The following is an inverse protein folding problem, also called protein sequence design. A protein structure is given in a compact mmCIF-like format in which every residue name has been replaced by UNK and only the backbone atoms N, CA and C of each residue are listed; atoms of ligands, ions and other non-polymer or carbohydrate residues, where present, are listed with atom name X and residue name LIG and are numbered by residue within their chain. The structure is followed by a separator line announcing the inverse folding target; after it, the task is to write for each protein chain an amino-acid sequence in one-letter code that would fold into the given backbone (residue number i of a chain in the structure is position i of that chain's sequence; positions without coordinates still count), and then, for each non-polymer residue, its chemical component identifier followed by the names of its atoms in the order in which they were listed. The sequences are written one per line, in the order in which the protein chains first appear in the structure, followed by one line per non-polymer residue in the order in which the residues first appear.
data_IF_845966065459
#
_entry.id   IF_845966065459
#
_cell.length_a   1.000
_cell.length_b   1.000
_cell.length_c   1.000
_cell.angle_alpha   90.00
_cell.angle_beta   90.00
_cell.angle_gamma   90.00
#
_symmetry.space_group_name_H-M   'P 1'
#
loop_
_entity.id
_entity.type
_entity.pdbx_description
1 polymer ?
#
# COMPACT_ATOMS: atom_id res chain seq x y z
N UNK A 1 -15.93 -8.29 20.82
CA UNK A 1 -14.46 -8.26 20.08
C UNK A 1 -14.20 -9.87 19.83
N UNK A 2 -14.13 -10.71 21.23
CA UNK A 2 -13.36 -11.58 20.86
C UNK A 2 -14.62 -12.90 20.12
N UNK A 3 -15.55 -12.28 20.16
CA UNK A 3 -16.46 -13.00 19.08
C UNK A 3 -16.48 -12.84 17.83
N UNK A 4 -16.30 -11.13 16.96
CA UNK A 4 -16.16 -11.34 15.76
C UNK A 4 -14.60 -11.99 15.55
N UNK A 5 -13.21 -11.98 16.23
CA UNK A 5 -11.58 -12.41 15.84
C UNK A 5 -12.28 -14.42 15.99
N UNK A 6 -13.14 -14.62 16.53
CA UNK A 6 -13.96 -15.92 16.72
C UNK A 6 -14.16 -16.64 15.39
N UNK A 7 -15.19 -15.99 14.73
CA UNK A 7 -15.78 -15.85 13.27
C UNK A 7 -14.73 -16.06 12.19
N UNK A 8 -13.68 -15.30 12.14
CA UNK A 8 -12.87 -14.90 10.92
C UNK A 8 -11.94 -16.56 11.28
N UNK A 9 -11.55 -16.92 12.39
CA UNK A 9 -10.66 -18.13 12.88
C UNK A 9 -11.65 -19.32 12.78
N UNK A 10 -12.55 -19.26 12.44
CA UNK A 10 -13.86 -20.67 12.37
C UNK A 10 -13.93 -21.17 10.59
N UNK A 11 -13.34 -19.79 9.98
CA UNK A 11 -13.37 -19.97 7.98
C UNK A 11 -12.48 -20.20 8.04
N UNK A 12 -11.31 -19.56 8.68
CA UNK A 12 -9.87 -20.12 7.99
C UNK A 12 -9.43 -21.18 8.50
N UNK A 13 -10.19 -21.98 9.54
CA UNK A 13 -9.86 -23.51 9.90
C UNK A 13 -10.32 -24.70 8.80
N UNK A 14 -11.99 -23.42 7.98
CA UNK A 14 -12.43 -24.91 7.32
C UNK A 14 -11.70 -24.99 5.98
N UNK A 15 -11.05 -23.60 5.39
CA UNK A 15 -10.22 -23.04 4.24
C UNK A 15 -8.98 -23.69 4.18
N UNK A 16 -8.46 -24.35 5.44
CA UNK A 16 -7.24 -24.70 5.65
C UNK A 16 -7.34 -26.77 5.06
N UNK A 17 -7.99 -27.24 5.52
CA UNK A 17 -8.58 -28.42 5.54
C UNK A 17 -9.27 -28.51 4.08
N UNK A 18 -9.41 -27.79 3.37
CA UNK A 18 -10.38 -27.85 1.60
C UNK A 18 -8.74 -27.73 0.82
N UNK A 19 -7.81 -27.02 1.51
CA UNK A 19 -7.02 -26.65 0.78
C UNK A 19 -5.82 -27.96 0.40
N UNK A 20 -5.84 -28.84 1.32
CA UNK A 20 -4.94 -29.83 1.87
C UNK A 20 -5.29 -31.04 0.78
N UNK A 21 -6.75 -31.19 0.91
CA UNK A 21 -7.53 -32.07 -0.29
C UNK A 21 -7.50 -31.55 -1.73
N UNK A 22 -7.62 -30.63 -2.17
CA UNK A 22 -7.67 -29.86 -3.41
C UNK A 22 -6.05 -29.67 -4.03
N UNK A 23 -4.87 -30.22 -3.11
CA UNK A 23 -3.01 -29.92 -3.48
C UNK A 23 -3.33 -31.72 -3.57
N UNK A 24 -3.94 -32.87 -2.74
CA UNK A 24 -3.72 -34.25 -3.38
C UNK A 24 -4.42 -34.55 -5.04
N UNK A 25 -5.27 -33.77 -4.88
CA UNK A 25 -6.11 -34.20 -6.03
C UNK A 25 -5.44 -33.38 -7.62
N UNK A 26 -4.37 -32.53 -7.52
CA UNK A 26 -2.99 -31.76 -8.45
C UNK A 26 -2.23 -33.55 -8.71
N UNK A 27 -1.85 -34.06 -7.61
CA UNK A 27 -0.86 -34.61 -8.16
C UNK A 27 -0.92 -35.68 -8.82
N UNK A 28 -2.35 -36.15 -9.33
CA UNK A 28 -2.48 -37.23 -9.96
C UNK A 28 -2.90 -37.08 -11.55
N UNK A 29 -2.10 -36.30 -12.11
CA UNK A 29 -1.68 -36.06 -13.46
C UNK A 29 -1.56 -37.21 -14.56
N UNK A 30 -2.37 -36.77 -16.24
CA UNK A 30 -2.71 -37.78 -16.62
C UNK A 30 -0.80 -38.11 -17.19
N UNK A 31 -0.98 -39.44 -17.66
CA UNK A 31 0.67 -39.66 -18.24
C UNK A 31 1.56 -39.04 -19.50
N UNK A 32 2.58 -38.69 -19.15
CA UNK A 32 3.45 -38.11 -19.56
C UNK A 32 3.30 -38.10 -21.43
N UNK A 33 3.12 -37.38 -22.19
CA UNK A 33 3.50 -37.36 -23.83
C UNK A 33 4.72 -37.11 -23.88
N UNK A 34 4.89 -37.93 -24.50
CA UNK A 34 6.20 -38.48 -25.31
C UNK A 34 6.96 -36.69 -25.75
N UNK A 35 7.86 -36.12 -25.61
CA UNK A 35 8.83 -34.87 -25.65
C UNK A 35 9.41 -35.49 -27.44
N UNK A 36 9.00 -34.72 -28.47
CA UNK A 36 9.31 -34.36 -29.39
C UNK A 36 10.84 -33.65 -29.08
N UNK A 37 11.64 -34.22 -30.04
CA UNK A 37 12.70 -33.42 -30.12
C UNK A 37 13.08 -31.68 -30.44
N UNK A 38 12.85 -31.28 -30.63
CA UNK A 38 13.00 -29.70 -30.97
C UNK A 38 13.45 -28.92 -29.86
N UNK A 39 13.27 -29.48 -28.37
CA UNK A 39 14.08 -28.94 -27.68
C UNK A 39 15.71 -28.55 -27.43
N UNK A 40 15.99 -30.15 -27.72
CA UNK A 40 17.23 -29.78 -28.18
C UNK A 40 18.30 -29.18 -28.90
N UNK A 41 17.18 -28.22 -30.13
CA UNK A 41 18.06 -27.59 -30.87
C UNK A 41 17.80 -26.43 -30.33
N UNK A 42 17.52 -25.54 -29.50
CA UNK A 42 17.27 -24.25 -28.88
C UNK A 42 17.92 -24.18 -27.84
N UNK A 43 18.45 -25.52 -27.11
CA UNK A 43 19.93 -25.40 -26.16
C UNK A 43 20.98 -25.33 -26.68
N UNK A 44 20.95 -26.31 -27.95
CA UNK A 44 22.49 -25.84 -28.93
C UNK A 44 22.55 -24.68 -29.33
N UNK A 45 21.40 -24.18 -29.52
CA UNK A 45 21.88 -22.87 -30.51
C UNK A 45 22.21 -21.62 -29.53
N UNK A 46 21.28 -21.78 -28.60
CA UNK A 46 21.92 -20.75 -27.15
C UNK A 46 22.96 -20.74 -26.92
N UNK A 47 23.43 -22.25 -27.28
CA UNK A 47 25.17 -22.50 -26.31
C UNK A 47 26.21 -21.55 -27.03
N UNK A 48 26.03 -22.02 -28.35
CA UNK A 48 26.56 -21.96 -29.74
C UNK A 48 26.91 -19.87 -29.62
N UNK A 49 25.88 -19.46 -29.50
CA UNK A 49 25.30 -18.14 -28.98
C UNK A 49 25.75 -17.25 -27.97
N UNK A 50 26.64 -18.04 -27.02
CA UNK A 50 27.00 -17.90 -25.56
C UNK A 50 28.53 -18.15 -25.60
N UNK A 51 28.69 -18.88 -26.33
CA UNK A 51 30.13 -18.87 -26.95
C UNK A 51 30.67 -18.04 -27.86
N UNK A 52 29.77 -17.87 -28.51
CA UNK A 52 30.39 -16.84 -29.74
C UNK A 52 30.42 -14.85 -29.13
N UNK A 53 29.54 -14.83 -28.08
CA UNK A 53 29.70 -13.91 -27.37
C UNK A 53 30.65 -13.59 -26.54
N UNK A 54 30.96 -14.69 -25.79
CA UNK A 54 31.79 -14.54 -24.69
C UNK A 54 33.53 -14.75 -25.14
N UNK A 55 33.48 -15.43 -26.30
CA UNK A 55 35.12 -16.37 -26.92
C UNK A 55 35.13 -15.14 -28.08
N UNK A 56 34.60 -14.96 -29.41
CA UNK A 56 34.59 -14.81 -30.66
C UNK A 56 34.47 -13.11 -30.46
N UNK A 57 33.67 -12.61 -29.78
CA UNK A 57 33.04 -11.43 -30.56
C UNK A 57 34.29 -10.11 -29.74
N UNK A 58 35.19 -10.52 -28.85
CA UNK A 58 36.13 -9.92 -27.88
C UNK A 58 37.61 -9.49 -28.83
N UNK A 59 37.53 -11.19 -29.82
CA UNK A 59 38.59 -10.95 -30.33
C UNK A 59 38.63 -10.58 -31.93
N UNK A 60 37.75 -10.04 -32.26
CA UNK A 60 37.11 -9.08 -33.68
C UNK A 60 37.07 -7.32 -33.66
N UNK A 61 37.06 -7.14 -32.10
CA UNK A 61 36.93 -5.62 -31.90
C UNK A 61 38.44 -5.54 -31.62
N UNK A 62 39.35 -4.84 -31.84
CA UNK A 62 40.94 -4.43 -31.80
C UNK A 62 40.95 -3.95 -30.68
N UNK A 63 42.05 -3.82 -30.34
CA UNK A 63 42.99 -3.64 -29.43
C UNK A 63 43.18 -1.95 -30.13
N UNK A 64 42.62 -1.19 -29.01
CA UNK A 64 42.94 0.47 -28.76
C UNK A 64 43.94 0.60 -27.58
N UNK A 65 45.11 0.66 -27.68
CA UNK A 65 45.67 1.05 -26.82
C UNK A 65 45.31 2.83 -26.56
N UNK A 66 44.97 2.84 -25.15
CA UNK A 66 45.29 4.22 -24.50
C UNK A 66 45.83 4.23 -22.64
N UNK A 67 46.95 5.29 -23.47
CA UNK A 67 47.85 5.58 -22.21
C UNK A 67 47.05 5.34 -20.94
N UNK A 68 48.08 5.34 -20.11
CA UNK A 68 47.81 5.52 -18.24
C UNK A 68 48.03 7.29 -18.16
N UNK A 69 47.39 7.63 -18.23
CA UNK A 69 47.05 8.65 -17.62
C UNK A 69 47.01 8.83 -15.99
N UNK A 70 47.48 9.48 -15.01
CA UNK A 70 47.61 9.84 -13.74
C UNK A 70 46.74 9.90 -12.83
N UNK A 71 46.36 8.98 -11.67
CA UNK A 71 45.65 9.23 -10.62
C UNK A 71 45.80 10.28 -9.96
N UNK A 72 45.00 11.28 -10.57
CA UNK A 72 44.51 12.21 -9.06
C UNK A 72 43.96 13.57 -9.98
N UNK A 73 42.06 13.36 -9.57
CA UNK A 73 41.33 13.82 -9.18
C UNK A 73 39.99 13.06 -9.42
N UNK A 74 39.64 12.15 -8.34
CA UNK A 74 38.57 11.83 -8.06
C UNK A 74 38.00 13.49 -7.18
N UNK A 75 37.36 13.86 -8.05
CA UNK A 75 36.13 15.07 -7.54
C UNK A 75 35.19 13.86 -7.17
N UNK A 76 35.00 14.04 -5.66
CA UNK A 76 33.66 13.79 -5.22
C UNK A 76 32.75 14.33 -5.51
N UNK A 77 32.37 13.97 -6.34
CA UNK A 77 30.43 14.86 -6.52
C UNK A 77 29.30 14.13 -5.23
N UNK A 78 29.95 14.51 -4.90
CA UNK A 78 28.84 14.79 -3.30
C UNK A 78 27.66 14.85 -3.89
N UNK A 79 27.28 14.52 -4.30
CA UNK A 79 25.31 14.91 -4.85
C UNK A 79 24.88 14.74 -3.21
N UNK A 80 25.11 15.94 -2.90
CA UNK A 80 24.05 16.64 -1.96
C UNK A 80 22.94 15.58 -2.42
N UNK A 81 22.58 14.53 -1.39
CA UNK A 81 20.63 13.82 -1.22
C UNK A 81 20.54 15.61 -0.56
N UNK A 82 19.62 16.78 -1.93
CA UNK A 82 18.83 17.17 -1.47
C UNK A 82 17.76 17.07 0.13
N UNK A 83 17.66 17.39 0.98
CA UNK A 83 16.84 16.71 2.08
C UNK A 83 15.53 17.87 1.58
N UNK A 84 14.89 17.19 0.69
CA UNK A 84 13.90 17.55 0.02
C UNK A 84 12.97 17.47 1.49
N UNK A 85 12.22 18.63 2.07
CA UNK A 85 11.62 18.39 3.26
C UNK A 85 10.02 18.46 2.22
N UNK A 86 9.73 17.10 2.94
CA UNK A 86 8.67 16.58 2.40
C UNK A 86 6.93 17.40 3.20
N UNK A 87 6.05 17.48 2.51
CA UNK A 87 5.01 18.72 3.01
C UNK A 87 4.02 17.40 3.52
N UNK A 88 3.78 17.70 5.09
CA UNK A 88 3.34 16.50 5.32
C UNK A 88 1.37 16.78 5.19
N UNK A 89 0.94 15.97 4.52
CA UNK A 89 -0.37 15.49 3.82
C UNK A 89 -1.38 14.09 4.84
N UNK A 90 -2.62 14.40 5.41
CA UNK A 90 -2.61 13.81 6.02
C UNK A 90 -4.24 13.26 5.72
N UNK A 91 -4.88 12.48 5.45
CA UNK A 91 -5.92 12.10 5.55
C UNK A 91 -6.78 11.08 6.59
N UNK A 92 -8.05 11.93 7.58
CA UNK A 92 -8.10 11.26 8.31
C UNK A 92 -9.77 10.47 8.45
N UNK A 93 -9.96 9.16 8.25
CA UNK A 93 -11.11 8.43 8.02
C UNK A 93 -11.85 7.97 8.83
N UNK A 94 -12.63 6.82 8.37
CA UNK A 94 -12.99 5.75 8.90
C UNK A 94 -13.21 4.67 7.65
N UNK A 95 -13.13 3.37 7.56
CA UNK A 95 -13.13 2.88 6.72
C UNK A 95 -14.54 2.57 5.96
N UNK A 96 -15.68 2.00 6.71
CA UNK A 96 -16.65 1.89 6.64
C UNK A 96 -17.39 3.39 6.05
N UNK A 97 -16.69 4.49 5.94
CA UNK A 97 -17.77 5.90 5.69
C UNK A 97 -17.76 6.20 4.00
N UNK A 98 -19.08 6.27 4.26
CA UNK A 98 -19.38 6.56 2.25
C UNK A 98 -18.29 8.38 2.22
N UNK A 99 -17.84 9.11 3.22
CA UNK A 99 -17.78 10.27 3.47
C UNK A 99 -16.37 10.17 2.62
N UNK A 100 -15.73 9.17 3.46
CA UNK A 100 -14.33 8.74 3.36
C UNK A 100 -14.03 8.07 1.96
N UNK A 101 -15.04 7.39 1.25
CA UNK A 101 -14.79 6.76 -0.24
C UNK A 101 -15.28 8.25 -1.13
N UNK A 102 -15.71 9.53 -0.95
CA UNK A 102 -15.73 10.29 -1.81
C UNK A 102 -14.59 11.08 -1.71
N UNK A 103 -14.05 11.30 -0.66
CA UNK A 103 -12.79 12.18 -0.24
C UNK A 103 -11.62 12.07 -0.75
N UNK A 104 -11.37 10.25 -0.34
CA UNK A 104 -10.57 9.43 -1.18
C UNK A 104 -10.70 9.90 -3.04
N UNK A 105 -11.77 9.25 -3.04
CA UNK A 105 -11.87 9.32 -4.99
C UNK A 105 -11.80 10.97 -5.49
N UNK A 106 -12.75 11.93 -4.69
CA UNK A 106 -12.41 13.15 -5.39
C UNK A 106 -11.48 14.02 -5.09
N UNK A 107 -11.10 13.88 -3.87
CA UNK A 107 -9.42 15.11 -3.78
C UNK A 107 -8.42 14.28 -3.50
N UNK A 108 -8.10 12.94 -2.53
CA UNK A 108 -6.82 12.73 -1.93
C UNK A 108 -5.91 11.92 -3.16
N UNK A 109 -6.82 10.92 -3.81
CA UNK A 109 -5.90 10.29 -4.82
C UNK A 109 -5.61 11.13 -5.91
N UNK A 110 -6.61 11.70 -7.27
CA UNK A 110 -6.09 12.61 -7.91
C UNK A 110 -5.01 13.76 -7.53
N UNK A 111 -4.77 14.21 -6.50
CA UNK A 111 -4.40 15.18 -5.70
C UNK A 111 -2.48 14.09 -6.04
N UNK A 112 -2.66 12.98 -5.01
CA UNK A 112 -1.51 11.99 -4.94
C UNK A 112 -0.80 11.30 -5.93
N UNK A 113 -1.39 11.48 -7.21
CA UNK A 113 -0.85 11.46 -8.41
C UNK A 113 -0.04 12.35 -8.97
N UNK A 114 -0.11 13.22 -8.45
CA UNK A 114 0.88 14.38 -8.72
C UNK A 114 1.57 15.50 -8.04
N UNK A 115 1.47 14.83 -6.63
CA UNK A 115 2.34 14.95 -5.50
C UNK A 115 3.06 14.21 -4.62
N UNK A 116 2.78 12.65 -5.04
CA UNK A 116 3.05 11.50 -4.41
C UNK A 116 4.72 11.66 -3.80
N UNK A 117 5.64 12.40 -4.39
CA UNK A 117 6.93 12.74 -4.22
C UNK A 117 7.07 13.86 -3.39
N UNK A 118 6.15 15.27 -3.16
CA UNK A 118 6.27 15.96 -2.44
C UNK A 118 5.88 16.21 -1.35
N UNK A 119 5.31 14.73 -1.08
CA UNK A 119 4.77 14.92 0.44
C UNK A 119 4.71 13.98 1.13
N UNK A 120 4.89 14.10 2.44
CA UNK A 120 4.74 12.89 3.60
C UNK A 120 3.47 12.87 3.95
N UNK A 121 2.80 11.18 3.52
CA UNK A 121 1.03 11.20 3.13
C UNK A 121 1.07 10.47 4.76
N UNK A 122 0.37 10.70 5.27
CA UNK A 122 -0.34 9.85 6.49
C UNK A 122 -1.49 9.54 6.26
N UNK A 123 -2.23 8.10 6.68
CA UNK A 123 -3.51 7.82 6.34
C UNK A 123 -3.52 7.24 8.07
N UNK A 124 -4.28 8.09 8.49
CA UNK A 124 -5.31 7.62 9.95
C UNK A 124 -6.89 7.72 9.90
N UNK A 125 -7.00 6.91 11.29
CA UNK A 125 -8.27 6.36 11.53
C UNK A 125 -8.51 6.87 12.63
N UNK A 126 -10.16 7.29 12.27
CA UNK A 126 -11.08 8.17 13.94
C UNK A 126 -11.72 6.94 14.61
N UNK A 127 -11.98 7.34 15.68
CA UNK A 127 -12.73 5.79 16.85
C UNK A 127 -12.32 6.54 18.08
N UNK A 128 -12.90 6.29 19.03
CA UNK A 128 -12.92 6.38 20.41
C UNK A 128 -12.14 5.41 21.41
N UNK A 129 -11.17 5.68 22.05
CA UNK A 129 -10.55 4.94 22.81
C UNK A 129 -11.93 4.43 24.15
N UNK A 130 -11.38 3.18 24.61
CA UNK A 130 -12.11 2.69 25.77
C UNK A 130 -11.28 2.41 26.49
N UNK A 131 -12.28 2.35 27.76
CA UNK A 131 -11.22 1.69 29.03
C UNK A 131 -10.71 0.77 29.11
N UNK A 132 -11.00 -0.39 28.58
CA UNK A 132 -10.07 -1.66 28.02
C UNK A 132 -8.88 -1.68 26.96
N UNK A 133 -8.39 -0.66 27.12
CA UNK A 133 -7.61 -0.32 26.27
C UNK A 133 -7.96 -0.70 24.73
N UNK A 134 -8.77 -0.42 24.03
CA UNK A 134 -9.83 -0.74 23.05
C UNK A 134 -10.08 0.38 22.34
N UNK A 135 -10.67 0.01 21.18
CA UNK A 135 -11.18 1.26 19.97
C UNK A 135 -12.60 1.15 19.17
N UNK A 136 -13.36 1.88 20.08
CA UNK A 136 -14.98 2.12 19.48
C UNK A 136 -14.94 2.30 18.39
N UNK A 137 -15.16 2.24 16.99
CA UNK A 137 -15.65 2.41 15.67
C UNK A 137 -16.87 2.59 15.56
N UNK A 138 -17.29 3.74 14.92
CA UNK A 138 -18.34 4.36 14.87
C UNK A 138 -19.52 3.59 14.12
N UNK A 139 -19.12 2.73 12.87
CA UNK A 139 -19.84 1.42 12.09
C UNK A 139 -19.49 -0.05 12.92
N UNK A 140 -19.27 0.13 14.12
CA UNK A 140 -18.86 -1.49 14.82
C UNK A 140 -17.60 -2.26 14.65
N UNK A 141 -17.70 -3.03 15.10
CA UNK A 141 -16.18 -3.55 15.27
C UNK A 141 -15.50 -4.23 13.92
N UNK A 142 -16.71 -4.38 12.49
CA UNK A 142 -16.27 -4.64 11.36
C UNK A 142 -15.47 -3.39 10.42
N UNK A 143 -15.76 -2.08 10.96
CA UNK A 143 -15.21 -0.97 10.67
C UNK A 143 -13.77 -1.04 11.40
N UNK A 144 -13.31 -1.30 12.53
CA UNK A 144 -12.09 -1.48 13.59
C UNK A 144 -11.35 -2.32 12.26
N UNK A 145 -11.87 -4.21 12.36
CA UNK A 145 -11.05 -4.27 11.56
C UNK A 145 -10.69 -3.96 9.52
N UNK A 146 -11.79 -3.39 9.57
CA UNK A 146 -11.38 -2.72 7.82
C UNK A 146 -10.07 -1.53 8.39
N UNK A 147 -10.63 -0.92 9.22
CA UNK A 147 -9.12 0.09 9.99
C UNK A 147 -7.74 -0.52 9.72
N UNK A 148 -7.62 -1.29 10.86
CA UNK A 148 -6.78 -2.17 11.16
C UNK A 148 -6.09 -2.75 9.89
N UNK A 149 -6.92 -3.79 8.88
CA UNK A 149 -6.13 -4.10 7.82
C UNK A 149 -5.98 -2.80 6.49
N UNK A 150 -6.47 -1.74 6.55
CA UNK A 150 -5.88 -0.56 6.28
C UNK A 150 -4.21 -0.09 6.78
N UNK A 151 -4.17 -0.44 8.13
CA UNK A 151 -3.08 0.08 8.74
C UNK A 151 -2.02 -0.84 8.38
N UNK A 152 -2.17 -2.14 8.52
CA UNK A 152 -1.28 -3.57 7.64
C UNK A 152 -1.12 -3.27 6.77
N UNK A 153 -1.94 -3.03 5.80
CA UNK A 153 -1.66 -2.86 3.86
C UNK A 153 -0.14 -2.03 3.95
N UNK A 154 -0.56 -0.77 4.84
CA UNK A 154 0.30 0.93 4.70
C UNK A 154 2.06 0.00 5.82
N UNK A 155 1.59 -0.71 6.48
CA UNK A 155 2.78 -0.97 7.59
C UNK A 155 3.68 -2.24 6.37
N UNK A 156 3.26 -3.12 5.53
CA UNK A 156 3.73 -4.00 4.92
C UNK A 156 3.93 -3.35 3.18
N UNK A 157 3.46 -2.40 3.41
CA UNK A 157 3.48 -1.84 1.47
C UNK A 157 3.63 -0.42 1.68
N UNK A 158 4.07 0.24 2.33
CA UNK A 158 4.84 1.81 2.67
C UNK A 158 4.64 2.63 1.69
N UNK A 159 4.24 2.61 0.35
CA UNK A 159 4.52 3.21 -0.98
C UNK A 159 3.05 3.44 -1.56
N UNK A 160 2.42 4.91 -0.93
CA UNK A 160 1.48 5.61 -0.77
C UNK A 160 0.61 4.86 -1.95
N UNK A 161 0.84 4.66 -2.99
CA UNK A 161 0.75 4.14 -4.23
C UNK A 161 0.03 2.91 -4.68
N UNK A 162 0.38 2.10 -3.33
CA UNK A 162 0.04 0.82 -3.60
C UNK A 162 -1.08 0.63 -2.23
N UNK A 163 -0.96 1.70 -1.19
CA UNK A 163 -1.78 1.31 -0.02
C UNK A 163 -3.29 2.24 0.19
N UNK A 164 -2.86 2.90 -0.72
CA UNK A 164 -4.10 4.30 -1.07
C UNK A 164 -4.45 3.30 -2.23
N UNK A 165 -4.35 2.91 -2.93
CA UNK A 165 -4.65 2.05 -3.99
C UNK A 165 -5.98 0.52 -3.38
N UNK A 166 -5.33 0.13 -2.74
CA UNK A 166 -5.58 -1.20 -1.71
C UNK A 166 -7.09 -0.04 -0.89
N UNK A 167 -6.52 0.56 -0.57
CA UNK A 167 -7.64 1.14 0.50
C UNK A 167 -8.83 2.07 -0.46
N UNK A 168 -8.63 2.46 -1.75
CA UNK A 168 -9.60 3.12 -2.29
C UNK A 168 -10.44 1.98 -2.91
N UNK A 169 -9.70 0.41 -3.18
CA UNK A 169 -10.72 -0.83 -3.68
C UNK A 169 -11.51 -1.25 -2.11
N UNK A 170 -11.21 -1.20 -1.31
CA UNK A 170 -12.05 -1.56 -0.42
C UNK A 170 -13.29 -0.59 0.46
N UNK A 171 -13.05 0.93 -0.04
CA UNK A 171 -13.60 1.71 0.12
C UNK A 171 -14.92 2.05 -0.94
N UNK A 172 -14.23 1.88 -2.10
CA UNK A 172 -15.63 1.05 -3.16
C UNK A 172 -16.52 0.15 -2.98
N UNK A 173 -16.72 -0.70 -2.36
CA UNK A 173 -17.28 -1.61 -1.63
C UNK A 173 -17.03 -1.22 0.25
N UNK A 174 -17.37 -0.20 0.69
CA UNK A 174 -17.22 0.24 2.10
C UNK A 174 -18.06 -0.54 2.82
N UNK A 175 -19.69 -1.08 2.27
CA UNK A 175 -20.22 -1.88 3.18
C UNK A 175 -19.97 -3.29 3.41
N UNK A 176 -19.43 -3.73 2.65
CA UNK A 176 -18.92 -4.97 2.56
C UNK A 176 -17.62 -5.58 3.18
N UNK A 177 -16.96 -4.27 3.92
CA UNK A 177 -15.71 -4.40 4.75
C UNK A 177 -15.81 -5.43 6.06
N UNK A 178 -14.95 -5.91 6.36
CA UNK A 178 -14.20 -6.60 6.26
C UNK A 178 -14.40 -8.30 4.94
N UNK A 179 -15.13 -7.97 4.56
CA UNK A 179 -15.44 -9.40 3.68
C UNK A 179 -14.07 -10.11 3.33
N UNK A 180 -13.58 -10.98 3.41
CA UNK A 180 -13.09 -11.94 3.00
C UNK A 180 -12.54 -11.93 1.35
N UNK A 181 -13.43 -12.54 0.51
CA UNK A 181 -13.44 -12.16 -1.04
C UNK A 181 -13.48 -10.65 -1.42
N UNK A 182 -13.64 -9.36 -0.98
CA UNK A 182 -13.53 -8.16 -0.97
C UNK A 182 -11.83 -8.11 -0.98
N UNK A 183 -11.43 -8.29 0.58
CA UNK A 183 -10.08 -7.90 1.03
C UNK A 183 -9.20 -9.06 0.11
N UNK A 184 -9.44 -9.91 -0.11
CA UNK A 184 -8.72 -10.84 -1.45
C UNK A 184 -8.48 -10.51 -2.68
N UNK A 185 -9.58 -9.80 -3.36
CA UNK A 185 -9.78 -8.70 -4.76
C UNK A 185 -8.95 -7.70 -4.59
N UNK A 186 -9.19 -6.91 -3.89
CA UNK A 186 -8.20 -5.78 -3.31
C UNK A 186 -6.91 -6.16 -3.07
N UNK A 187 -6.20 -7.05 -2.25
CA UNK A 187 -5.14 -7.36 -2.45
C UNK A 187 -3.78 -7.91 -3.49
N UNK A 188 -4.97 -8.79 -4.20
CA UNK A 188 -4.40 -9.15 -5.25
C UNK A 188 -4.46 -8.08 -6.55
N UNK A 189 -5.64 -7.23 -6.82
CA UNK A 189 -5.69 -5.73 -7.63
C UNK A 189 -4.01 -4.75 -7.62
N UNK A 190 -3.84 -4.89 -6.12
CA UNK A 190 -2.69 -3.97 -5.54
C UNK A 190 -1.22 -5.04 -5.53
N UNK A 191 -1.28 -6.18 -5.58
CA UNK A 191 -0.24 -6.67 -5.96
C UNK A 191 0.39 -6.75 -4.20
N UNK A 192 -0.71 -7.21 -3.17
CA UNK A 192 -0.34 -7.46 -1.82
C UNK A 192 -0.84 -8.92 -1.81
N UNK A 193 0.37 -9.25 -1.14
CA UNK A 193 0.00 -11.00 -0.05
C UNK A 193 -1.49 -10.90 0.81
N UNK A 194 -2.19 -11.02 0.42
CA UNK A 194 -3.56 -11.60 1.55
C UNK A 194 -3.20 -12.41 2.94
N UNK A 195 -2.19 -13.39 2.67
CA UNK A 195 -1.92 -13.98 3.73
C UNK A 195 -0.84 -13.37 4.73
N UNK A 196 -0.51 -12.45 4.20
CA UNK A 196 0.39 -11.06 4.83
C UNK A 196 -0.07 -10.76 5.94
N UNK A 197 -1.32 -10.12 5.03
CA UNK A 197 -2.41 -8.51 5.49
C UNK A 197 -3.28 -9.38 6.76
N UNK A 198 -3.80 -10.81 6.49
CA UNK A 198 -3.97 -11.77 7.15
C UNK A 198 -3.09 -11.85 8.38
N UNK A 199 -2.00 -12.05 8.52
CA UNK A 199 -1.25 -12.40 9.06
C UNK A 199 -0.71 -11.15 10.48
N UNK A 200 -0.91 -10.08 9.59
CA UNK A 200 -0.61 -8.94 10.35
C UNK A 200 -1.93 -8.10 11.26
N UNK A 201 -3.05 -8.94 10.65
CA UNK A 201 -3.99 -8.22 11.56
C UNK A 201 -4.32 -9.42 13.06
N UNK A 202 -3.86 -10.85 12.92
CA UNK A 202 -3.70 -11.30 13.95
C UNK A 202 -2.68 -11.91 14.59
N UNK A 203 -1.81 -11.10 14.39
CA UNK A 203 -0.25 -11.27 14.95
C UNK A 203 -0.85 -10.90 16.54
N UNK A 204 0.03 -11.60 17.69
CA UNK A 204 -0.18 -11.34 19.20
C UNK A 204 -1.31 -11.43 19.14
N UNK A 205 -2.52 -12.51 18.90
CA UNK A 205 -3.71 -12.68 18.99
C UNK A 205 -4.47 -11.12 18.77
N UNK A 206 -3.86 -10.45 17.78
CA UNK A 206 -4.53 -9.38 17.66
C UNK A 206 -4.13 -8.00 18.07
N UNK A 207 -3.53 -8.37 19.08
CA UNK A 207 -2.82 -7.21 19.70
C UNK A 207 -2.11 -5.86 18.50
N UNK A 208 -0.89 -6.71 18.08
CA UNK A 208 -0.37 -5.72 16.93
C UNK A 208 -1.34 -5.04 16.52
N UNK A 209 -2.06 -5.51 15.56
CA UNK A 209 -3.14 -5.17 14.72
C UNK A 209 -3.97 -3.55 15.52
N UNK A 210 -4.73 -4.09 17.22
CA UNK A 210 -4.88 -3.07 17.91
C UNK A 210 -4.38 -1.81 18.43
N UNK A 211 -2.74 -2.16 18.64
CA UNK A 211 -2.09 -1.50 19.02
C UNK A 211 -1.46 -0.27 17.74
N UNK A 212 -1.60 -1.11 16.32
CA UNK A 212 -1.64 0.55 15.65
C UNK A 212 -2.99 1.15 15.43
N UNK A 213 -4.05 0.76 15.46
CA UNK A 213 -5.05 1.05 15.14
C UNK A 213 -5.38 2.27 16.47
N UNK A 214 -5.51 2.30 17.66
CA UNK A 214 -4.84 2.89 18.94
C UNK A 214 -4.00 4.35 18.11
N UNK A 215 -2.97 3.83 18.27
CA UNK A 215 -1.87 4.73 17.49
C UNK A 215 -2.42 5.99 16.50
N UNK A 216 -3.06 5.38 15.55
CA UNK A 216 -3.92 6.02 14.41
C UNK A 216 -4.77 6.63 15.22
N UNK A 217 -5.92 6.06 16.11
CA UNK A 217 -6.95 6.91 16.41
C UNK A 217 -6.29 8.28 17.53
N UNK A 218 -5.37 7.95 18.40
CA UNK A 218 -4.64 9.28 19.23
C UNK A 218 -4.14 10.27 18.40
N UNK A 219 -3.32 9.64 16.60
CA UNK A 219 -3.51 11.01 15.92
C UNK A 219 -3.88 11.72 15.73
N UNK A 220 -5.69 11.16 15.23
CA UNK A 220 -6.55 11.43 15.01
C UNK A 220 -7.30 12.52 16.07
N UNK A 221 -7.09 12.47 17.42
CA UNK A 221 -7.72 13.24 18.82
C UNK A 221 -6.44 14.27 18.43
N UNK A 222 -5.26 14.00 18.82
CA UNK A 222 -4.50 14.68 18.88
C UNK A 222 -4.75 15.90 17.98
N UNK A 223 -4.63 15.60 16.14
CA UNK A 223 -5.33 16.62 15.54
C UNK A 223 -6.17 17.14 15.42
N UNK A 224 -7.42 17.27 16.59
CA UNK A 224 -8.80 17.22 16.88
C UNK A 224 -9.54 17.04 15.93
N UNK A 225 -9.79 16.01 14.79
CA UNK A 225 -10.33 15.64 14.10
C UNK A 225 -11.29 14.38 14.36
N UNK A 226 -12.59 14.81 13.96
CA UNK A 226 -13.34 13.85 14.27
C UNK A 226 -14.21 12.86 13.46
N UNK A 227 -14.30 14.18 11.71
CA UNK A 227 -15.17 13.61 10.99
C UNK A 227 -13.91 13.28 10.22
N UNK A 228 -15.11 12.16 9.39
CA UNK A 228 -14.49 11.17 8.45
C UNK A 228 -15.46 11.78 7.10
N UNK A 229 -14.38 12.22 6.34
CA UNK A 229 -13.14 12.73 5.64
C UNK A 229 -12.37 13.74 6.28
N UNK A 230 -11.19 14.06 7.20
CA UNK A 230 -10.67 15.20 7.52
C UNK A 230 -9.18 15.09 6.89
N UNK A 231 -9.23 15.91 5.29
CA UNK A 231 -8.13 16.40 4.87
C UNK A 231 -7.30 17.61 5.72
N UNK A 232 -5.94 17.13 6.27
CA UNK A 232 -5.53 18.13 6.72
C UNK A 232 -3.52 18.60 5.73
N UNK A 233 -3.16 19.44 5.76
CA UNK A 233 -2.20 20.15 4.65
C UNK A 233 -0.63 20.50 5.79
N UNK A 234 0.05 20.32 6.38
CA UNK A 234 0.85 20.98 6.85
C UNK A 234 0.55 21.26 8.56
N UNK A 235 -0.05 20.56 8.82
CA UNK A 235 -0.57 20.17 10.57
C UNK A 235 -1.56 21.12 10.29
N UNK A 236 -2.40 21.66 9.07
CA UNK A 236 -3.79 22.49 9.13
C UNK A 236 -4.89 21.87 8.30
N UNK A 237 -6.15 22.19 8.68
CA UNK A 237 -7.27 21.47 8.27
C UNK A 237 -7.48 21.90 6.89
N UNK A 238 -7.11 21.22 5.22
CA UNK A 238 -7.27 22.07 4.35
C UNK A 238 -8.92 21.31 3.67
N UNK A 239 -9.25 20.76 4.02
CA UNK A 239 -10.87 19.91 3.92
C UNK A 239 -11.70 19.31 4.25
N UNK A 240 -13.10 19.11 4.78
CA UNK A 240 -13.63 18.04 5.24
C UNK A 240 -14.42 17.81 4.28
N UNK A 241 -14.84 16.40 4.08
CA UNK A 241 -15.87 16.07 3.71
C UNK A 241 -17.02 15.31 4.92
N UNK A 242 -18.50 15.80 4.78
CA UNK A 242 -19.22 15.52 5.67
C UNK A 242 -20.65 15.36 5.13
N UNK A 243 -21.30 14.41 5.58
CA UNK A 243 -22.79 14.29 4.30
C UNK A 243 -22.93 14.71 3.92
N UNK A 244 -21.76 13.94 2.79
CA UNK A 244 -21.60 14.32 1.33
C UNK A 244 -21.65 15.78 0.75
N UNK A 245 -21.04 16.39 1.42
CA UNK A 245 -20.42 17.64 1.10
C UNK A 245 -18.94 18.54 1.77
N UNK A 246 -18.49 19.36 1.25
CA UNK A 246 -17.28 19.93 1.06
C UNK A 246 -17.55 21.08 2.46
N UNK A 247 -17.05 20.78 3.33
CA UNK A 247 -16.91 22.24 4.25
C UNK A 247 -15.36 22.30 4.86
N UNK A 248 -15.09 23.76 5.42
CA UNK A 248 -14.39 23.88 6.27
C UNK A 248 -12.79 24.05 4.86
N UNK A 249 -13.07 24.13 3.82
CA UNK A 249 -11.90 24.21 2.91
C UNK A 249 -11.37 25.69 2.62
N UNK A 250 -10.92 26.22 3.43
CA UNK A 250 -10.09 28.11 3.55
C UNK A 250 -9.75 27.90 1.74
N UNK A 251 -8.79 26.49 1.48
CA UNK A 251 -7.94 26.83 0.23
C UNK A 251 -8.40 26.36 -1.01
N UNK A 252 -9.87 25.73 -0.54
CA UNK A 252 -10.50 25.50 -1.77
C UNK A 252 -10.99 23.85 -1.68
N UNK A 253 -11.93 23.33 -2.55
CA UNK A 253 -12.49 21.86 -2.70
C UNK A 253 -12.33 20.99 -3.55
N UNK A 254 -11.70 21.42 -4.61
CA UNK A 254 -11.14 20.49 -5.89
C UNK A 254 -9.64 20.03 -5.60
N UNK A 255 -9.56 19.21 -6.34
CA UNK A 255 -8.33 17.97 -6.34
C UNK A 255 -6.66 19.40 -6.44
N UNK A 256 -7.33 20.24 -7.56
CA UNK A 256 -6.44 21.43 -8.45
C UNK A 256 -6.11 22.27 -7.14
N UNK A 257 -6.73 22.43 -6.32
CA UNK A 257 -6.50 23.14 -5.01
C UNK A 257 -5.75 22.62 -3.87
N UNK A 258 -5.67 21.37 -3.69
CA UNK A 258 -4.57 20.69 -2.90
C UNK A 258 -3.34 20.38 -3.66
N UNK A 259 -3.79 20.32 -4.61
CA UNK A 259 -2.13 20.13 -5.86
C UNK A 259 -1.44 21.67 -5.31
N UNK A 260 -1.93 22.69 -5.63
CA UNK A 260 -1.35 23.74 -5.92
C UNK A 260 -1.09 24.44 -4.27
N UNK A 261 -1.66 24.11 -3.27
CA UNK A 261 -1.26 24.16 -1.88
C UNK A 261 -0.49 23.59 -1.48
N UNK A 262 0.15 22.16 -2.14
CA UNK A 262 1.42 21.45 -1.57
C UNK A 262 2.26 22.47 -2.67
N UNK A 263 2.71 22.57 -3.83
CA UNK A 263 3.40 22.69 -4.36
C UNK A 263 3.71 24.47 -4.06
N UNK A 264 2.58 24.95 -3.64
CA UNK A 264 3.19 26.40 -2.75
C UNK A 264 4.05 26.20 -1.55
N UNK A 265 3.87 25.13 -0.75
CA UNK A 265 4.61 25.26 0.28
C UNK A 265 5.83 24.72 -0.36
N UNK A 266 6.17 23.32 -0.48
CA UNK A 266 7.18 22.80 -1.52
C UNK A 266 7.84 23.66 -2.22
N UNK A 267 7.52 24.77 -2.79
CA UNK A 267 8.51 25.75 -2.60
C UNK A 267 9.23 27.14 -2.01
N UNK A 268 8.33 27.37 -0.81
CA UNK A 268 8.74 27.62 0.21
C UNK A 268 9.26 26.70 1.50
N UNK A 269 9.73 25.48 1.16
CA UNK A 269 10.41 24.84 2.29
C UNK A 269 11.84 24.59 1.71
#
# INVERSE_FOLDING_TARGET
MKDSLSMINTDLKSYGMDNEKRTERMLTGPPARKARPIAFGFLAAMLLYCLWTTHLHPLLMGYGAETRSSMSDMVSVSVSVSDYKTIPLEAHIMSKCPDAQDCLKMMVLPAMQRVYDKVNFTLSFIGAPTANDGVACKHGPQECMGNILELCSASLYPDPKIYLGFTMCLTRDYKDIPDRSLVEDCALEHGMDFNKLNACTVQDDGGYGMGMLRGSVRRSTEAGVTKSCTVRLNGEIFCIRDGRKWTDCPGGSEPNDLILAVEKLYHQS
#
